data_IF_395045169181
#
_entry.id   IF_395045169181
#
_cell.length_a   1.000
_cell.length_b   1.000
_cell.length_c   1.000
_cell.angle_alpha   90.00
_cell.angle_beta   90.00
_cell.angle_gamma   90.00
#
_symmetry.space_group_name_H-M   'P 1'
#
loop_
_entity.id
_entity.type
_entity.pdbx_description
1 polymer ?
#
# COMPACT_ATOMS: atom_id res chain seq x y z
N UNK A 1 8.63 9.17 0.64
CA UNK A 1 8.37 9.97 -0.60
C UNK A 1 6.68 9.84 -0.63
N UNK A 2 5.32 11.02 -0.82
CA UNK A 2 4.10 10.74 -0.95
C UNK A 2 3.31 10.18 -2.52
N UNK A 3 2.57 8.75 -2.04
CA UNK A 3 1.84 8.86 -3.25
C UNK A 3 0.43 9.89 -3.68
N UNK A 4 0.29 11.00 -4.67
CA UNK A 4 -0.57 12.27 -4.93
C UNK A 4 -2.05 11.30 -4.45
N UNK A 5 -2.88 11.80 -3.71
CA UNK A 5 -4.55 11.75 -3.58
C UNK A 5 -5.08 13.26 -3.96
N UNK A 6 -6.14 13.02 -4.29
CA UNK A 6 -7.23 14.33 -4.53
C UNK A 6 -8.22 14.09 -3.36
N UNK A 7 -9.75 14.70 -3.53
CA UNK A 7 -10.23 15.12 -3.15
C UNK A 7 -12.05 13.90 -4.12
N UNK A 8 -11.05 13.69 -4.93
CA UNK A 8 -11.56 12.32 -6.18
C UNK A 8 -11.26 11.42 -5.69
N UNK A 9 -10.35 10.86 -4.89
CA UNK A 9 -10.37 9.41 -4.66
C UNK A 9 -11.41 8.54 -4.61
N UNK A 10 -10.80 7.68 -5.39
CA UNK A 10 -12.12 6.31 -4.92
C UNK A 10 -11.37 5.20 -4.67
N UNK A 11 -10.95 4.50 -3.48
CA UNK A 11 -10.33 3.13 -3.37
C UNK A 11 -11.41 2.02 -3.09
N UNK A 12 -11.30 1.20 -4.09
CA UNK A 12 -11.88 -0.16 -4.26
C UNK A 12 -10.84 -0.97 -3.55
N UNK A 13 -10.65 -1.38 -2.29
CA UNK A 13 -10.25 -3.21 -1.32
C UNK A 13 -11.09 -4.36 -1.54
N UNK A 14 -10.60 -5.02 -2.08
CA UNK A 14 -11.10 -6.84 -2.07
C UNK A 14 -10.18 -7.59 -1.39
N UNK A 15 -10.74 -7.96 -0.19
CA UNK A 15 -10.27 -8.75 0.66
C UNK A 15 -10.52 -10.59 0.56
N UNK A 16 -9.54 -11.28 0.83
CA UNK A 16 -9.75 -12.78 0.33
C UNK A 16 -8.66 -13.12 1.13
N UNK A 17 -9.11 -14.16 2.04
CA UNK A 17 -8.31 -14.96 3.19
C UNK A 17 -7.87 -16.28 2.16
N UNK A 18 -6.82 -16.67 1.63
CA UNK A 18 -6.48 -17.41 0.65
C UNK A 18 -5.94 -18.59 1.88
N UNK A 19 -5.74 -18.51 3.29
CA UNK A 19 -5.81 -19.46 4.17
C UNK A 19 -5.34 -19.06 5.70
N UNK A 20 -5.11 -19.76 6.81
CA UNK A 20 -5.58 -19.47 8.15
C UNK A 20 -4.23 -18.48 8.51
N UNK A 21 -3.00 -18.54 7.48
CA UNK A 21 -1.79 -17.05 7.85
C UNK A 21 -1.87 -16.27 6.76
N UNK A 22 -2.81 -16.49 5.80
CA UNK A 22 -2.27 -15.24 4.48
C UNK A 22 -3.38 -14.42 3.83
N UNK A 23 -3.25 -13.66 3.91
CA UNK A 23 -4.55 -12.36 3.63
C UNK A 23 -4.15 -11.66 2.20
N UNK A 24 -4.36 -11.69 1.25
CA UNK A 24 -4.25 -10.86 -0.04
C UNK A 24 -5.45 -9.61 -0.07
N UNK A 25 -5.34 -8.74 -0.46
CA UNK A 25 -5.90 -7.29 -0.47
C UNK A 25 -5.71 -7.22 -1.60
N UNK A 26 -6.65 -6.56 -2.57
CA UNK A 26 -6.50 -6.38 -3.75
C UNK A 26 -6.84 -4.67 -3.84
N UNK A 27 -6.32 -3.55 -3.98
CA UNK A 27 -6.77 -2.46 -3.91
C UNK A 27 -6.61 -2.22 -5.69
N UNK A 28 -7.34 -1.26 -5.57
CA UNK A 28 -7.56 -0.04 -7.17
C UNK A 28 -7.63 0.94 -6.72
N UNK A 29 -7.04 1.99 -6.96
CA UNK A 29 -7.29 3.18 -6.89
C UNK A 29 -7.65 3.85 -8.54
N UNK A 30 -8.71 4.59 -8.03
CA UNK A 30 -9.55 5.13 -9.24
C UNK A 30 -9.41 6.87 -8.28
N UNK A 31 -8.30 8.14 -9.05
CA UNK A 31 -8.49 9.06 -8.57
C UNK A 31 -7.82 9.91 -9.90
N UNK A 32 -9.08 10.64 -10.90
CA UNK A 32 -8.41 10.87 -12.27
C UNK A 32 -7.98 12.35 -11.86
N UNK A 33 -7.70 12.88 -10.96
CA UNK A 33 -7.09 14.34 -10.58
C UNK A 33 -5.54 13.65 -10.36
N UNK A 34 -5.20 13.22 -9.91
CA UNK A 34 -4.02 12.70 -9.83
C UNK A 34 -3.30 11.46 -10.32
N UNK A 35 -4.13 10.37 -10.98
CA UNK A 35 -3.66 9.39 -12.04
C UNK A 35 -3.80 9.80 -13.45
N UNK A 36 -3.58 9.37 -14.86
CA UNK A 36 -4.10 9.08 -15.73
C UNK A 36 -5.15 7.81 -16.24
N UNK A 37 -5.25 7.26 -15.19
CA UNK A 37 -6.44 5.96 -15.42
C UNK A 37 -5.90 5.19 -13.95
N UNK A 38 -6.99 4.21 -13.41
CA UNK A 38 -7.44 3.64 -12.39
C UNK A 38 -6.00 2.25 -12.57
N UNK A 39 -5.74 1.93 -11.30
CA UNK A 39 -4.56 0.89 -11.50
C UNK A 39 -4.78 -0.32 -9.88
N UNK A 40 -4.66 -1.34 -10.10
CA UNK A 40 -4.73 -2.02 -9.68
C UNK A 40 -3.55 -2.99 -8.41
N UNK A 41 -3.39 -3.14 -7.86
CA UNK A 41 -2.16 -3.71 -7.19
C UNK A 41 -2.58 -4.71 -6.23
N UNK A 42 -1.83 -5.78 -5.82
CA UNK A 42 -2.09 -6.96 -4.92
C UNK A 42 -1.19 -6.89 -3.33
N UNK A 43 -1.84 -6.40 -2.50
CA UNK A 43 -0.50 -6.59 -1.10
C UNK A 43 -1.14 -8.21 -0.30
N UNK A 44 0.09 -8.89 -0.01
CA UNK A 44 0.03 -9.48 0.37
C UNK A 44 0.56 -9.68 1.86
N UNK A 45 -0.22 -10.44 3.00
CA UNK A 45 -0.48 -10.16 4.33
C UNK A 45 0.20 -11.09 5.35
N UNK A 46 1.30 -11.71 6.00
CA UNK A 46 1.36 -13.01 6.17
C UNK A 46 0.90 -12.64 7.99
N UNK A 47 -0.05 -13.44 8.73
CA UNK A 47 -0.02 -13.84 9.93
C UNK A 47 1.34 -14.05 10.16
N UNK A 48 1.72 -13.02 11.94
CA UNK A 48 2.38 -12.77 12.54
C UNK A 48 1.53 -13.52 13.71
N UNK A 49 1.78 -14.62 14.24
CA UNK A 49 0.77 -15.10 15.66
C UNK A 49 1.68 -14.93 17.12
N UNK A 50 0.91 -14.13 17.75
CA UNK A 50 1.84 -13.75 19.04
C UNK A 50 2.82 -12.39 18.81
N UNK A 51 2.40 -11.50 17.88
CA UNK A 51 3.19 -10.67 17.67
C UNK A 51 2.01 -9.53 17.92
N UNK A 52 2.66 -8.14 18.32
CA UNK A 52 1.39 -6.52 18.38
C UNK A 52 1.49 -6.25 17.11
N UNK A 53 0.85 -5.39 17.03
CA UNK A 53 0.62 -4.43 15.99
C UNK A 53 1.65 -2.93 15.82
N UNK A 54 2.92 -3.31 15.80
CA UNK A 54 3.87 -2.06 15.83
C UNK A 54 3.96 -1.25 14.08
N UNK A 55 4.24 -0.13 14.05
CA UNK A 55 4.87 0.56 13.28
C UNK A 55 5.20 0.05 12.32
N UNK A 56 4.94 0.11 10.94
CA UNK A 56 5.69 -0.58 10.22
C UNK A 56 5.69 0.67 8.99
N UNK A 57 7.42 0.69 8.90
CA UNK A 57 8.32 1.98 8.23
C UNK A 57 8.82 1.75 7.20
N UNK A 58 8.20 1.74 5.72
CA UNK A 58 9.01 1.49 4.66
C UNK A 58 9.89 2.35 4.49
N UNK A 59 11.27 2.30 4.97
CA UNK A 59 12.18 3.01 4.88
C UNK A 59 12.58 3.54 2.95
N UNK A 60 11.92 2.74 1.57
CA UNK A 60 11.57 3.06 0.58
C UNK A 60 13.08 2.53 -0.44
N UNK A 61 14.18 2.13 0.35
CA UNK A 61 15.54 2.18 0.04
C UNK A 61 16.23 3.50 -0.24
N UNK A 62 16.16 4.50 0.90
CA UNK A 62 15.88 5.93 0.83
C UNK A 62 17.52 6.01 0.77
N UNK A 63 18.20 6.36 -0.70
CA UNK A 63 19.76 7.03 -0.57
C UNK A 63 20.08 8.07 -0.77
N UNK A 64 19.04 8.94 -1.11
CA UNK A 64 19.24 10.54 -1.45
C UNK A 64 19.62 11.83 -0.53
N UNK A 65 19.67 10.93 0.74
CA UNK A 65 20.53 11.49 2.26
C UNK A 65 21.82 12.01 1.81
N UNK A 66 22.52 11.30 1.29
CA UNK A 66 24.12 11.12 0.33
C UNK A 66 24.27 12.40 -0.46
N UNK A 67 23.51 12.91 -1.28
CA UNK A 67 23.65 14.29 -2.00
C UNK A 67 22.68 15.62 -1.61
N UNK A 68 22.51 15.20 -0.09
CA UNK A 68 21.93 16.94 0.17
C UNK A 68 23.40 17.97 0.41
N UNK A 69 23.50 18.68 0.00
CA UNK A 69 24.89 19.54 0.70
C UNK A 69 24.15 21.04 1.14
#
# INVERSE_FOLDING_TARGET
>A
MGHPQSDALHVIERFRRADAGHLEIEMTIDDPKAYTKPFTYTQKVTLIPDEDLLEYFCSENEKDVEHFK
#
